data_IF_521963847365
#
_entry.id   IF_521963847365
#
_cell.length_a   1.000
_cell.length_b   1.000
_cell.length_c   1.000
_cell.angle_alpha   90.00
_cell.angle_beta   90.00
_cell.angle_gamma   90.00
#
_symmetry.space_group_name_H-M   'P 1'
#
loop_
_entity.id
_entity.type
_entity.pdbx_description
1 polymer ?
#
# COMPACT_ATOMS: atom_id res chain seq x y z
N UNK A 1 -6.39 45.26 -24.34
CA UNK A 1 -6.29 44.08 -25.20
C UNK A 1 -5.82 43.33 -24.67
N UNK A 2 -6.07 42.68 -23.31
CA UNK A 2 -5.19 41.61 -22.75
C UNK A 2 -5.43 40.09 -23.22
N UNK A 3 -4.54 39.35 -23.54
CA UNK A 3 -4.64 37.88 -23.82
C UNK A 3 -4.67 37.49 -22.57
N UNK A 4 -6.05 36.79 -22.19
CA UNK A 4 -5.52 35.66 -21.07
C UNK A 4 -5.07 34.72 -21.71
N UNK A 5 -4.07 34.11 -21.47
CA UNK A 5 -3.23 32.89 -22.43
C UNK A 5 -3.96 31.52 -21.16
N UNK A 6 -4.67 30.94 -21.52
CA UNK A 6 -5.25 29.69 -20.97
C UNK A 6 -3.93 28.90 -20.88
N UNK A 7 -3.36 28.83 -19.56
CA UNK A 7 -2.39 27.76 -19.26
C UNK A 7 -3.37 26.38 -19.41
N UNK A 8 -3.46 25.57 -20.46
CA UNK A 8 -3.63 24.29 -20.65
C UNK A 8 -2.94 23.48 -19.09
N UNK A 9 -3.15 23.25 -18.17
CA UNK A 9 -2.29 21.95 -17.01
C UNK A 9 -2.50 20.81 -17.66
N UNK A 10 -1.82 20.13 -18.31
CA UNK A 10 -1.58 19.03 -18.72
C UNK A 10 -1.86 18.39 -17.87
N UNK A 11 -3.18 17.46 -18.20
CA UNK A 11 -3.68 16.49 -16.47
C UNK A 11 -2.24 15.71 -16.48
N UNK A 12 -2.10 15.37 -15.18
CA UNK A 12 -1.13 14.46 -14.51
C UNK A 12 -1.58 13.14 -15.04
N UNK A 13 -0.44 12.36 -15.83
CA UNK A 13 -0.81 11.06 -16.17
C UNK A 13 -0.78 10.39 -14.97
N UNK A 14 -2.11 9.96 -14.39
CA UNK A 14 -1.72 8.97 -12.72
C UNK A 14 -1.82 7.77 -13.33
N UNK A 15 -0.17 7.39 -12.60
CA UNK A 15 0.01 5.43 -12.53
C UNK A 15 -0.91 5.27 -11.02
N UNK A 16 -2.06 3.50 -11.59
CA UNK A 16 -2.57 2.82 -10.76
C UNK A 16 -1.53 2.27 -9.76
N UNK A 17 -1.80 1.57 -8.91
CA UNK A 17 -1.11 0.47 -8.05
C UNK A 17 -2.01 -0.20 -7.21
N UNK A 18 -1.47 -1.34 -6.75
CA UNK A 18 -2.54 -2.09 -5.82
C UNK A 18 -1.70 -1.86 -4.55
N UNK A 19 -2.12 -1.79 -3.02
CA UNK A 19 -1.70 -2.18 -1.74
C UNK A 19 -2.27 -2.96 -1.20
N UNK A 20 -2.18 -4.27 -0.75
CA UNK A 20 -2.66 -5.35 -0.94
C UNK A 20 -2.15 -5.55 0.88
N UNK A 21 -3.18 -5.79 2.00
CA UNK A 21 -2.76 -6.09 3.00
C UNK A 21 -3.42 -7.49 3.61
N UNK A 22 -3.68 -8.28 2.16
CA UNK A 22 -4.24 -9.97 2.58
C UNK A 22 -5.14 -10.30 3.63
N UNK A 23 -6.43 -9.57 3.31
CA UNK A 23 -7.33 -9.57 4.15
C UNK A 23 -8.30 -10.86 3.99
N UNK A 24 -8.09 -11.25 5.68
CA UNK A 24 -8.95 -12.49 5.92
C UNK A 24 -10.54 -12.56 5.90
N UNK A 25 -11.03 -12.86 5.02
CA UNK A 25 -13.06 -12.94 5.09
C UNK A 25 -13.46 -14.03 5.90
N UNK A 26 -14.33 -13.74 6.56
CA UNK A 26 -14.66 -14.43 7.76
C UNK A 26 -15.60 -15.86 6.74
N UNK A 27 -14.93 -16.80 7.56
CA UNK A 27 -15.23 -18.06 7.29
C UNK A 27 -14.15 -18.81 6.58
N UNK A 28 -13.09 -17.82 6.44
CA UNK A 28 -11.52 -18.47 5.36
C UNK A 28 -10.89 -18.73 6.29
N UNK A 29 -9.58 -19.51 5.75
CA UNK A 29 -8.42 -19.23 6.12
C UNK A 29 -7.20 -18.62 6.15
N UNK A 30 -6.52 -17.91 6.58
CA UNK A 30 -5.22 -17.19 6.24
C UNK A 30 -4.72 -17.84 4.82
N UNK A 31 -4.31 -19.14 5.13
CA UNK A 31 -4.19 -19.48 3.79
C UNK A 31 -4.71 -19.27 2.46
N UNK A 32 -6.49 -19.51 2.44
CA UNK A 32 -7.03 -18.75 1.75
C UNK A 32 -6.98 -17.02 0.97
N UNK A 33 -6.55 -16.11 2.21
CA UNK A 33 -6.44 -14.85 2.19
C UNK A 33 -4.95 -15.00 1.51
N UNK A 34 -3.85 -15.62 1.73
CA UNK A 34 -3.08 -15.96 0.55
C UNK A 34 -2.81 -15.99 -0.70
N UNK A 35 -3.55 -17.18 -1.15
CA UNK A 35 -3.75 -17.42 -2.32
C UNK A 35 -4.63 -16.42 -2.88
N UNK A 36 -5.72 -15.53 -2.25
CA UNK A 36 -6.16 -14.67 -3.15
C UNK A 36 -5.29 -13.01 -3.75
N UNK A 37 -4.51 -13.06 -2.10
CA UNK A 37 -3.52 -12.19 -2.74
C UNK A 37 -2.84 -12.33 -4.25
N UNK A 38 -2.06 -13.54 -4.22
CA UNK A 38 -1.64 -14.04 -5.62
C UNK A 38 -2.16 -13.91 -6.60
N UNK A 39 -3.50 -14.59 -6.45
CA UNK A 39 -4.52 -14.22 -7.70
C UNK A 39 -5.18 -13.00 -7.94
N UNK A 40 -4.98 -12.14 -7.01
CA UNK A 40 -5.27 -10.52 -7.60
C UNK A 40 -3.87 -9.87 -7.62
N UNK A 41 -2.91 -10.24 -7.57
CA UNK A 41 -1.68 -9.63 -8.72
C UNK A 41 -1.27 -9.88 -9.62
N UNK A 42 -2.09 -11.03 -10.01
CA UNK A 42 -1.42 -11.79 -11.38
C UNK A 42 -2.82 -11.13 -11.86
N UNK A 43 -4.40 -10.55 -11.84
CA UNK A 43 -4.92 -9.99 -12.62
C UNK A 43 -4.68 -8.99 -12.15
N UNK A 44 -4.05 -8.01 -11.35
CA UNK A 44 -3.50 -7.06 -11.78
C UNK A 44 -2.58 -6.78 -12.85
N UNK A 45 -1.82 -7.35 -12.53
CA UNK A 45 -0.37 -7.20 -13.72
C UNK A 45 -1.07 -7.52 -15.00
N UNK A 46 -2.36 -8.38 -15.21
CA UNK A 46 -3.12 -8.43 -16.24
C UNK A 46 -3.73 -7.55 -16.85
N UNK A 47 -4.05 -6.62 -16.17
CA UNK A 47 -5.29 -5.26 -16.10
C UNK A 47 -4.08 -3.83 -16.29
N UNK A 48 -2.70 -3.92 -16.09
CA UNK A 48 -1.82 -2.75 -16.30
C UNK A 48 -1.32 -2.22 -15.22
N UNK A 49 -2.05 -2.39 -14.03
CA UNK A 49 -1.68 -1.82 -12.62
C UNK A 49 -0.01 -1.77 -12.52
N UNK A 50 0.32 -0.82 -12.13
CA UNK A 50 2.49 -0.59 -12.03
C UNK A 50 2.82 -0.81 -10.85
N UNK A 51 2.13 -1.37 -10.03
CA UNK A 51 2.50 -1.64 -8.69
C UNK A 51 1.68 -2.85 -7.78
N UNK A 52 2.20 -3.89 -7.07
CA UNK A 52 1.74 -4.35 -6.18
C UNK A 52 2.29 -4.60 -5.02
N UNK A 53 1.96 -3.64 -4.01
CA UNK A 53 2.63 -3.90 -2.57
C UNK A 53 1.87 -4.62 -1.43
N UNK A 54 2.81 -5.59 -0.97
CA UNK A 54 2.11 -6.26 0.24
C UNK A 54 2.66 -5.08 1.81
N UNK A 55 1.13 -5.69 2.46
CA UNK A 55 1.57 -4.68 3.73
C UNK A 55 1.98 -5.60 4.54
N UNK A 56 2.89 -5.16 6.08
CA UNK A 56 3.04 -5.91 6.78
C UNK A 56 2.12 -5.80 7.89
N UNK A 57 1.51 -6.37 8.70
CA UNK A 57 0.78 -6.54 9.76
C UNK A 57 1.02 -7.93 10.64
N UNK A 58 0.78 -7.35 11.78
CA UNK A 58 1.04 -8.77 12.59
C UNK A 58 -0.12 -8.79 14.07
N UNK A 59 -0.53 -9.79 14.66
CA UNK A 59 -1.27 -10.32 15.87
C UNK A 59 -2.63 -9.80 15.08
N UNK A 60 -3.06 -9.74 13.95
CA UNK A 60 -4.39 -8.74 13.52
C UNK A 60 -4.99 -10.71 12.82
N UNK A 61 -6.22 -10.68 13.52
CA UNK A 61 -7.02 -11.76 12.89
C UNK A 61 -7.82 -11.31 11.53
N UNK A 62 -7.49 -10.20 10.69
CA UNK A 62 -8.01 -10.19 9.90
C UNK A 62 -7.18 -9.70 8.39
N UNK A 63 -5.73 -9.74 8.98
CA UNK A 63 -5.04 -9.54 8.03
C UNK A 63 -3.91 -10.81 7.80
N UNK A 64 -3.47 -11.72 6.65
CA UNK A 64 -2.93 -12.83 7.17
C UNK A 64 -1.09 -12.05 6.57
N UNK A 65 -1.00 -10.99 5.98
CA UNK A 65 0.41 -11.12 5.51
C UNK A 65 1.38 -10.65 6.77
N UNK A 66 1.48 -10.91 7.69
CA UNK A 66 3.01 -10.89 8.47
C UNK A 66 4.30 -10.79 8.10
N UNK A 67 4.74 -11.37 7.12
CA UNK A 67 5.67 -10.78 6.25
C UNK A 67 6.27 -11.22 5.12
N UNK A 68 6.01 -9.68 4.49
CA UNK A 68 5.81 -9.05 2.73
C UNK A 68 6.87 -10.00 2.01
N UNK A 69 8.52 -9.80 2.78
CA UNK A 69 9.37 -10.31 1.85
C UNK A 69 9.35 -11.77 1.78
N UNK A 70 8.25 -13.00 2.57
CA UNK A 70 7.92 -14.18 2.07
C UNK A 70 6.65 -14.05 0.73
N UNK A 71 6.31 -12.95 0.97
CA UNK A 71 5.27 -12.95 -0.09
C UNK A 71 5.52 -12.89 -1.31
N UNK A 72 6.68 -11.71 -1.08
CA UNK A 72 6.87 -11.08 -2.44
C UNK A 72 7.39 -12.27 -4.10
N UNK A 73 7.63 -13.12 -3.27
CA UNK A 73 8.75 -13.97 -4.18
C UNK A 73 7.63 -15.08 -4.97
N UNK A 74 6.63 -15.85 -4.20
CA UNK A 74 5.96 -16.11 -4.37
C UNK A 74 4.81 -14.88 -5.34
N UNK A 75 4.71 -14.14 -5.34
CA UNK A 75 3.88 -13.12 -6.26
C UNK A 75 4.83 -12.68 -7.68
N UNK A 76 6.06 -12.58 -7.20
CA UNK A 76 6.99 -12.44 -8.69
C UNK A 76 7.06 -13.10 -9.51
N UNK A 77 7.24 -14.63 -8.93
CA UNK A 77 7.36 -15.57 -9.85
C UNK A 77 5.50 -16.40 -10.36
N UNK A 78 4.75 -15.87 -9.98
CA UNK A 78 3.23 -15.81 -11.12
C UNK A 78 3.01 -13.97 -11.73
N UNK A 79 3.18 -13.63 -11.48
CA UNK A 79 3.65 -12.20 -12.92
C UNK A 79 4.39 -12.16 -13.31
N UNK A 80 3.99 -11.41 -14.66
CA UNK A 80 4.71 -10.90 -15.61
C UNK A 80 5.53 -9.78 -15.65
N UNK A 81 4.96 -8.63 -15.45
CA UNK A 81 5.71 -7.31 -15.86
C UNK A 81 5.19 -6.44 -14.45
N UNK A 82 4.35 -6.45 -13.82
CA UNK A 82 4.17 -5.82 -12.53
C UNK A 82 5.30 -5.18 -11.56
N UNK A 83 5.97 -4.58 -11.10
CA UNK A 83 6.49 -4.39 -9.51
C UNK A 83 5.66 -4.99 -8.77
N UNK A 84 6.84 -5.88 -7.81
CA UNK A 84 5.85 -5.72 -6.86
C UNK A 84 7.00 -5.62 -5.15
N UNK A 85 6.39 -5.47 -4.33
CA UNK A 85 7.25 -5.03 -2.98
C UNK A 85 6.18 -4.86 -2.12
N UNK A 86 6.89 -4.37 -0.88
CA UNK A 86 6.71 -4.28 0.52
C UNK A 86 5.93 -2.43 0.31
N UNK A 87 4.54 -2.72 1.11
CA UNK A 87 3.72 -1.46 2.01
C UNK A 87 3.58 -1.58 2.95
N UNK A 88 4.47 -1.42 3.96
CA UNK A 88 5.74 -1.37 3.84
C UNK A 88 6.15 -2.37 4.87
N UNK A 89 7.69 -2.50 4.46
CA UNK A 89 8.66 -3.81 5.95
C UNK A 89 8.54 -2.27 6.97
N UNK A 90 8.14 -2.82 7.74
CA UNK A 90 8.26 -2.19 9.59
C UNK A 90 9.49 -2.24 10.48
N UNK A 91 10.70 -1.59 9.07
CA UNK A 91 11.83 -1.45 9.84
C UNK A 91 12.36 -1.92 11.53
N UNK A 92 11.87 -0.97 12.40
CA UNK A 92 12.13 -1.49 13.78
C UNK A 92 11.75 -2.64 14.47
N UNK A 93 11.37 -3.80 13.51
CA UNK A 93 11.46 -5.19 13.45
C UNK A 93 12.57 -5.78 13.38
N UNK A 94 13.49 -5.17 12.35
CA UNK A 94 14.39 -6.05 11.51
C UNK A 94 15.71 -5.29 12.13
N UNK A 95 17.00 -6.18 11.66
CA UNK A 95 18.40 -6.40 11.00
C UNK A 95 18.48 -5.39 9.98
N UNK A 96 18.75 -3.87 9.82
CA UNK A 96 18.55 -3.00 8.58
C UNK A 96 19.61 -4.46 7.42
N UNK A 97 20.62 -4.85 8.21
CA UNK A 97 21.24 -5.93 7.30
C UNK A 97 20.70 -7.11 6.78
N UNK A 98 19.67 -7.60 7.25
CA UNK A 98 18.48 -8.53 7.05
C UNK A 98 18.04 -8.43 6.14
N UNK A 99 17.39 -6.92 5.90
CA UNK A 99 16.48 -6.44 4.51
C UNK A 99 17.12 -6.20 3.77
N UNK A 100 18.21 -5.58 4.06
CA UNK A 100 19.55 -5.57 2.78
C UNK A 100 19.86 -6.81 1.92
N UNK A 101 20.24 -7.94 2.63
CA UNK A 101 20.07 -8.72 1.89
C UNK A 101 18.93 -9.42 1.31
N UNK A 102 17.83 -9.36 2.31
CA UNK A 102 16.46 -10.08 1.71
C UNK A 102 16.07 -9.50 0.70
N UNK A 103 16.34 -7.97 0.63
CA UNK A 103 15.25 -7.68 -0.81
C UNK A 103 16.70 -7.72 -1.72
N UNK A 104 17.94 -7.35 -1.70
CA UNK A 104 19.14 -7.77 -2.69
C UNK A 104 18.63 -9.55 -3.16
N UNK A 105 18.38 -10.56 -2.66
CA UNK A 105 18.30 -11.42 -3.17
C UNK A 105 16.89 -11.46 -3.78
N UNK A 106 15.91 -11.01 -3.55
CA UNK A 106 14.34 -10.71 -4.27
C UNK A 106 15.03 -10.39 -5.51
N UNK A 107 15.70 -8.58 -5.87
CA UNK A 107 16.03 -7.95 -6.75
C UNK A 107 16.72 -8.83 -7.97
N UNK A 108 18.02 -9.29 -7.34
CA UNK A 108 18.72 -10.42 -7.80
C UNK A 108 17.90 -11.52 -8.90
N UNK A 109 17.06 -12.29 -7.94
CA UNK A 109 15.67 -13.19 -8.85
C UNK A 109 14.55 -12.87 -9.40
N UNK A 110 14.72 -11.16 -9.92
CA UNK A 110 13.81 -10.39 -10.51
C UNK A 110 14.11 -9.07 -10.41
N UNK A 111 15.04 -9.47 -11.48
CA UNK A 111 15.58 -7.31 -11.98
C UNK A 111 14.75 -6.69 -12.41
N UNK A 112 14.98 -5.60 -11.90
CA UNK A 112 14.07 -4.48 -12.23
C UNK A 112 12.39 -4.31 -11.70
N UNK A 113 12.11 -5.54 -10.87
CA UNK A 113 9.96 -5.50 -10.79
C UNK A 113 10.47 -4.97 -9.01
N UNK A 114 11.43 -5.26 -8.11
CA UNK A 114 11.44 -5.29 -6.64
C UNK A 114 11.35 -4.10 -6.05
N UNK A 115 10.23 -3.64 -5.36
CA UNK A 115 10.29 -2.38 -4.27
C UNK A 115 10.41 -3.17 -3.19
N UNK A 116 11.30 -1.59 -2.38
CA UNK A 116 11.36 -2.16 -0.96
C UNK A 116 10.22 -0.67 -0.35
N UNK A 117 9.39 -0.65 0.33
CA UNK A 117 8.65 0.19 0.63
C UNK A 117 9.30 0.01 2.58
N UNK A 118 9.15 1.23 2.96
CA UNK A 118 9.94 1.16 4.57
C UNK A 118 8.84 1.89 5.22
N UNK A 119 8.19 1.42 6.77
CA UNK A 119 7.14 1.80 7.40
C UNK A 119 8.30 1.80 8.47
N UNK A 120 7.52 3.29 9.85
CA UNK A 120 8.38 3.49 10.93
C UNK A 120 7.20 2.63 12.18
N UNK A 121 5.87 2.87 11.63
CA UNK A 121 5.16 2.43 12.97
C UNK A 121 4.79 1.12 12.99
N UNK A 122 4.68 0.70 14.12
CA UNK A 122 4.94 -1.01 14.36
C UNK A 122 3.74 -1.90 14.10
N UNK A 123 2.77 -1.64 13.25
CA UNK A 123 1.64 -1.93 12.49
C UNK A 123 0.79 -3.08 13.41
N UNK A 124 1.00 -2.81 14.72
CA UNK A 124 0.43 -3.53 15.32
C UNK A 124 -0.13 -2.96 17.12
N UNK A 125 -0.52 -4.14 18.12
CA UNK A 125 -0.61 -3.56 19.77
C UNK A 125 1.11 -3.60 20.37
N UNK A 126 0.90 -2.65 21.10
CA UNK A 126 1.80 -2.57 22.08
C UNK A 126 2.68 -4.16 22.76
N UNK A 127 1.52 -5.16 22.96
CA UNK A 127 2.11 -6.41 23.16
C UNK A 127 2.69 -7.29 22.50
N UNK A 128 1.93 -6.93 21.41
CA UNK A 128 2.64 -7.43 19.95
C UNK A 128 4.07 -7.00 19.35
N UNK A 129 3.87 -5.81 19.73
CA UNK A 129 5.35 -5.01 19.18
C UNK A 129 6.59 -5.75 19.76
N UNK A 130 6.31 -5.62 21.58
CA UNK A 130 7.23 -6.21 22.42
C UNK A 130 7.48 -7.20 22.29
N UNK A 131 6.43 -8.15 21.34
CA UNK A 131 7.01 -9.59 20.96
C UNK A 131 8.32 -9.52 20.10
N UNK A 132 7.97 -8.81 18.73
CA UNK A 132 9.00 -8.30 17.60
C UNK A 132 10.40 -7.58 17.86
N UNK A 133 10.29 -7.06 19.09
CA UNK A 133 11.58 -6.36 19.32
C UNK A 133 12.33 -7.27 19.42
N UNK A 134 13.67 -6.92 19.00
CA UNK A 134 15.07 -7.27 18.43
C UNK A 134 15.63 -7.45 19.65
N UNK A 135 15.84 -6.87 20.89
CA UNK A 135 15.79 -7.11 21.83
C UNK A 135 15.68 -6.99 23.12
N UNK A 136 14.65 -7.79 23.71
CA UNK A 136 14.27 -7.66 24.81
C UNK A 136 14.31 -7.42 26.07
N UNK A 137 15.59 -7.15 25.99
CA UNK A 137 16.59 -7.08 27.59
C UNK A 137 16.62 -5.31 27.50
N UNK A 138 16.50 -4.47 26.28
CA UNK A 138 16.17 -2.76 26.53
C UNK A 138 14.85 -2.74 26.22
N UNK A 139 14.65 -1.22 26.98
CA UNK A 139 13.76 -0.40 26.39
C UNK A 139 13.55 -0.51 25.04
N UNK A 140 12.54 -0.32 24.41
CA UNK A 140 12.58 0.42 22.80
C UNK A 140 13.20 1.56 22.67
N UNK A 141 13.92 1.80 21.84
CA UNK A 141 14.55 3.12 21.35
C UNK A 141 13.94 3.46 19.61
N UNK A 142 13.69 4.58 19.80
CA UNK A 142 12.99 5.25 18.07
C UNK A 142 14.13 5.70 17.48
N UNK A 143 15.01 4.61 16.97
CA UNK A 143 16.12 4.31 16.18
C UNK A 143 16.52 4.29 14.67
N UNK A 144 14.97 4.39 14.50
CA UNK A 144 14.52 4.05 13.33
C UNK A 144 15.44 5.24 11.99
N UNK A 145 16.03 6.39 12.23
CA UNK A 145 16.44 7.57 11.25
C UNK A 145 17.88 6.30 11.21
N UNK A 146 18.17 6.11 12.10
CA UNK A 146 20.04 5.98 12.06
C UNK A 146 19.38 3.73 11.77
N UNK A 147 18.60 3.61 11.31
CA UNK A 147 18.45 1.79 10.78
C UNK A 147 18.43 1.55 9.25
N UNK A 148 16.98 3.10 8.73
CA UNK A 148 17.27 3.66 7.40
C UNK A 148 18.95 4.39 6.50
N UNK A 149 20.03 4.84 7.67
CA UNK A 149 20.53 5.32 7.28
C UNK A 149 21.65 4.14 7.22
N UNK A 150 21.84 2.89 8.13
CA UNK A 150 22.41 1.90 8.00
C UNK A 150 22.02 0.98 6.66
N UNK A 151 21.04 1.08 6.70
CA UNK A 151 20.11 0.25 5.25
C UNK A 151 20.62 1.05 3.77
N UNK A 152 20.58 2.33 3.60
CA UNK A 152 21.35 2.52 2.72
C UNK A 152 23.13 2.42 2.52
N UNK A 153 23.39 2.45 3.89
CA UNK A 153 25.42 2.25 3.55
C UNK A 153 25.50 0.74 2.96
N UNK A 154 24.70 0.07 3.54
CA UNK A 154 24.66 -1.02 2.64
C UNK A 154 24.30 -1.53 1.26
N UNK A 155 23.37 -0.63 0.82
CA UNK A 155 23.06 -0.56 -0.58
C UNK A 155 23.80 0.14 -1.33
N UNK A 156 24.59 1.09 -0.54
CA UNK A 156 26.08 1.75 -1.44
C UNK A 156 27.02 1.08 -1.68
N UNK A 157 27.16 0.16 -0.32
CA UNK A 157 28.45 -1.04 -0.18
C UNK A 157 29.32 0.21 0.06
N UNK A 158 28.76 0.54 1.40
CA UNK A 158 29.63 1.91 1.80
C UNK A 158 30.17 1.52 3.90
N UNK A 159 29.52 0.41 3.65
CA UNK A 159 29.86 -0.43 4.95
C UNK A 159 31.00 -1.19 4.78
N UNK A 160 32.01 -0.73 5.81
CA UNK A 160 33.36 -1.50 6.05
C UNK A 160 33.79 -3.20 6.35
N UNK A 161 33.74 -4.03 5.31
CA UNK A 161 33.82 -5.23 6.24
C UNK A 161 32.86 -6.15 5.55
N UNK A 162 31.76 -5.55 5.33
CA UNK A 162 30.33 -5.87 4.80
C UNK A 162 29.83 -5.73 3.60
N UNK A 163 30.59 -6.62 3.10
CA UNK A 163 30.85 -6.11 1.34
C UNK A 163 28.86 -6.81 0.97
N UNK A 164 28.35 -5.87 0.10
CA UNK A 164 27.21 -5.82 -0.45
C UNK A 164 26.95 -5.90 -1.73
N UNK A 165 26.84 -7.52 -2.84
CA UNK A 165 27.29 -7.91 -4.01
C UNK A 165 25.49 -7.51 -4.62
N UNK A 166 23.97 -7.48 -3.92
CA UNK A 166 23.52 -7.46 -4.75
C UNK A 166 23.41 -5.64 -5.80
N UNK A 167 21.87 -6.17 -6.91
CA UNK A 167 21.71 -4.76 -7.09
C UNK A 167 20.27 -4.22 -6.02
N UNK A 168 20.48 -3.23 -6.01
CA UNK A 168 19.42 -2.15 -4.70
C UNK A 168 17.94 -2.41 -5.39
N UNK A 169 16.99 -2.50 -4.44
CA UNK A 169 15.45 -2.58 -4.92
C UNK A 169 15.34 -0.87 -5.19
N UNK A 170 14.34 -0.23 -5.63
CA UNK A 170 13.73 1.13 -5.68
C UNK A 170 13.40 0.72 -4.12
N UNK A 171 13.70 1.93 -3.60
CA UNK A 171 13.49 2.11 -2.11
C UNK A 171 12.49 3.13 -2.00
N UNK A 172 11.53 3.24 -1.30
CA UNK A 172 10.09 4.27 -0.76
C UNK A 172 10.25 4.31 0.89
N UNK A 173 9.74 5.58 1.02
CA UNK A 173 9.52 5.47 2.55
C UNK A 173 7.93 5.59 2.32
N UNK A 174 7.46 5.07 3.65
CA UNK A 174 6.17 5.54 3.40
C UNK A 174 5.60 5.79 4.71
N UNK A 175 4.39 6.58 5.24
CA UNK A 175 4.16 7.36 6.14
C UNK A 175 2.61 8.10 5.95
N UNK A 176 1.90 8.47 7.34
CA UNK A 176 0.80 9.34 7.33
C UNK A 176 0.97 10.17 8.25
N UNK A 177 2.27 10.91 8.70
CA UNK A 177 2.59 12.17 9.31
C UNK A 177 3.77 12.73 8.64
N UNK A 178 3.64 13.99 9.13
CA UNK A 178 5.00 14.98 9.13
C UNK A 178 5.80 14.44 9.04
N UNK A 179 6.92 13.49 10.31
CA UNK A 179 7.78 13.16 10.12
C UNK A 179 8.31 12.65 9.18
N UNK A 180 7.61 11.54 8.90
CA UNK A 180 7.70 10.86 7.45
C UNK A 180 8.06 11.73 6.30
N UNK A 181 7.21 12.63 5.76
CA UNK A 181 7.47 13.60 4.82
C UNK A 181 8.93 14.37 4.92
N UNK A 182 9.55 14.78 6.34
CA UNK A 182 10.54 15.46 6.44
C UNK A 182 11.91 14.45 6.30
N UNK A 183 11.42 13.23 6.70
CA UNK A 183 12.84 11.87 6.42
C UNK A 183 13.04 11.68 4.66
N UNK A 184 11.65 11.78 4.26
CA UNK A 184 11.47 11.18 2.70
C UNK A 184 12.64 12.46 2.27
N UNK A 185 12.28 14.10 2.47
CA UNK A 185 12.72 15.12 1.82
C UNK A 185 14.09 14.77 2.47
N UNK A 186 14.79 14.46 3.30
CA UNK A 186 15.87 14.77 3.84
C UNK A 186 17.00 13.70 3.02
N UNK A 187 16.33 12.74 2.94
CA UNK A 187 17.03 11.38 2.58
C UNK A 187 16.58 11.26 1.05
N UNK A 188 15.92 12.24 0.45
CA UNK A 188 16.16 11.93 -0.84
C UNK A 188 14.99 10.83 -1.75
N UNK A 189 14.36 10.39 -1.08
CA UNK A 189 13.37 9.21 -1.08
C UNK A 189 12.28 9.32 -1.86
N UNK A 190 11.89 8.46 -2.74
CA UNK A 190 10.65 8.69 -3.10
C UNK A 190 9.70 8.47 -1.84
N UNK A 191 8.44 9.21 -2.07
CA UNK A 191 7.53 9.44 -0.94
C UNK A 191 6.06 8.84 -0.68
N UNK A 192 5.30 7.35 0.02
CA UNK A 192 4.19 7.18 -0.38
C UNK A 192 3.28 7.63 1.07
N UNK A 193 2.14 8.37 0.66
CA UNK A 193 1.09 9.00 1.90
C UNK A 193 0.28 8.01 2.08
N UNK A 194 -0.01 7.28 3.05
CA UNK A 194 -1.25 6.34 3.15
C UNK A 194 -2.77 7.58 4.13
N UNK A 195 -3.23 7.77 2.85
CA UNK A 195 -4.48 8.85 3.07
C UNK A 195 -5.40 8.47 3.94
N UNK A 196 -5.53 6.84 3.66
CA UNK A 196 -6.44 5.70 3.74
C UNK A 196 -6.51 5.64 5.60
N UNK A 197 -5.66 5.86 6.40
CA UNK A 197 -5.25 5.89 7.82
C UNK A 197 -5.15 7.70 8.20
N UNK A 198 -4.88 8.29 7.24
CA UNK A 198 -4.80 10.21 7.84
C UNK A 198 -4.95 10.94 6.35
N UNK A 199 -6.62 11.10 6.18
CA UNK A 199 -6.83 12.15 5.26
C UNK A 199 -6.16 13.62 4.74
N UNK A 200 -5.87 13.78 6.07
CA UNK A 200 -5.57 14.96 6.05
C UNK A 200 -4.00 15.55 5.81
N UNK A 201 -3.52 14.55 5.08
CA UNK A 201 -1.91 14.37 4.74
C UNK A 201 -1.43 15.48 3.47
N UNK A 202 -2.47 16.03 2.87
CA UNK A 202 -1.89 17.03 1.36
C UNK A 202 -0.89 18.00 1.87
N UNK A 203 -0.72 18.82 3.17
CA UNK A 203 0.41 19.67 3.71
C UNK A 203 1.59 18.94 3.70
N UNK A 204 1.64 17.58 4.29
CA UNK A 204 3.03 16.53 4.75
C UNK A 204 3.24 16.08 2.95
N UNK A 205 2.77 16.11 2.05
CA UNK A 205 2.85 15.71 0.67
C UNK A 205 3.33 17.01 -0.36
N UNK A 206 2.76 18.11 0.03
CA UNK A 206 3.36 19.51 -0.24
C UNK A 206 4.84 19.92 0.33
N UNK A 207 5.08 19.52 1.88
CA UNK A 207 6.00 19.92 2.38
C UNK A 207 7.62 19.15 2.12
N UNK A 208 6.97 17.86 1.62
CA UNK A 208 7.97 16.68 0.59
C UNK A 208 8.66 17.35 -0.36
N UNK A 209 7.28 18.01 -1.55
CA UNK A 209 7.52 17.82 -2.60
C UNK A 209 8.36 19.46 -2.36
N UNK A 210 8.34 20.17 -1.69
CA UNK A 210 8.83 22.08 -1.78
C UNK A 210 9.91 21.29 -1.23
N UNK A 211 10.82 20.20 -0.42
CA UNK A 211 12.40 20.06 0.45
C UNK A 211 12.92 18.77 -0.33
N UNK A 212 12.53 17.97 -1.67
CA UNK A 212 13.34 17.32 -2.31
C UNK A 212 12.97 17.86 -3.45
N UNK A 213 13.98 17.67 -4.20
CA UNK A 213 14.66 18.22 -5.95
C UNK A 213 14.12 17.03 -6.59
N UNK A 214 13.79 15.96 -6.57
CA UNK A 214 13.48 14.54 -7.11
C UNK A 214 12.36 13.94 -6.69
N UNK A 215 10.89 15.12 -6.17
CA UNK A 215 9.97 14.59 -5.81
C UNK A 215 9.34 13.35 -6.23
N UNK A 216 8.83 12.39 -6.12
CA UNK A 216 7.89 11.25 -6.52
C UNK A 216 7.18 10.94 -5.51
N UNK A 217 5.82 11.23 -5.77
CA UNK A 217 5.06 11.36 -4.69
C UNK A 217 3.80 10.14 -5.16
N UNK A 218 3.48 9.28 -4.06
CA UNK A 218 2.19 8.22 -4.25
C UNK A 218 1.31 8.62 -2.81
N UNK A 219 0.43 8.27 -3.20
CA UNK A 219 -0.53 8.41 -2.31
C UNK A 219 -1.76 7.19 -2.27
N UNK A 220 -1.55 6.05 -0.94
CA UNK A 220 -2.16 5.05 -0.77
C UNK A 220 -3.93 5.26 -0.33
N UNK A 221 -4.87 5.18 -0.55
CA UNK A 221 -5.96 5.40 -0.71
C UNK A 221 -7.07 4.01 -0.38
N UNK A 222 -8.03 3.89 0.11
CA UNK A 222 -9.02 2.73 0.21
C UNK A 222 -10.22 3.54 -0.79
N UNK A 223 -10.52 2.29 -1.55
CA UNK A 223 -11.04 2.34 -2.43
C UNK A 223 -12.09 1.52 -2.94
N UNK A 224 -13.38 1.22 -3.31
CA UNK A 224 -14.61 0.22 -3.63
C UNK A 224 -15.17 0.83 -4.76
N UNK A 225 -14.93 0.01 -5.85
CA UNK A 225 -15.83 0.57 -7.15
C UNK A 225 -16.69 -0.55 -7.62
N UNK A 226 -18.43 -0.05 -8.05
CA UNK A 226 -19.01 -1.37 -8.36
C UNK A 226 -19.75 -0.91 -9.84
N UNK A 227 -20.61 -1.32 -10.20
CA UNK A 227 -21.36 -0.82 -11.46
C UNK A 227 -22.34 0.21 -10.89
N UNK A 228 -22.80 0.48 -9.72
CA UNK A 228 -23.61 1.65 -9.85
C UNK A 228 -22.78 1.83 -7.70
N UNK A 229 -22.96 3.02 -7.29
CA UNK A 229 -22.84 4.02 -5.99
C UNK A 229 -23.35 3.36 -5.35
N UNK A 230 -24.37 2.74 -4.97
CA UNK A 230 -25.55 2.15 -3.87
C UNK A 230 -24.73 0.69 -3.48
N UNK A 231 -24.32 0.00 -5.00
CA UNK A 231 -23.70 -1.31 -4.61
C UNK A 231 -22.29 -1.46 -4.09
N UNK A 232 -21.27 -0.60 -4.71
CA UNK A 232 -20.68 0.55 -4.18
C UNK A 232 -20.60 0.78 -2.14
N UNK A 233 -21.40 1.46 -2.40
CA UNK A 233 -21.94 1.51 -0.70
C UNK A 233 -22.19 0.37 -0.02
N UNK A 234 -22.96 -0.87 -0.93
CA UNK A 234 -23.36 -1.77 -0.10
C UNK A 234 -22.18 -2.87 0.49
N UNK A 235 -21.47 -2.85 -0.35
CA UNK A 235 -19.88 -3.78 -0.66
C UNK A 235 -18.86 -3.12 0.57
N UNK A 236 -19.61 -1.89 0.50
CA UNK A 236 -18.54 -1.32 1.44
C UNK A 236 -18.60 -1.45 3.31
N UNK A 237 -20.13 -1.78 3.70
CA UNK A 237 -20.34 -2.31 4.71
C UNK A 237 -19.28 -3.51 5.64
N UNK A 238 -18.94 -3.81 5.10
CA UNK A 238 -17.88 -4.93 5.29
C UNK A 238 -16.42 -4.08 5.67
N UNK A 239 -15.65 -3.34 5.47
CA UNK A 239 -14.66 -2.72 5.79
C UNK A 239 -15.36 -1.86 6.65
N UNK A 240 -16.49 -1.08 6.88
CA UNK A 240 -17.25 -0.27 7.90
C UNK A 240 -16.91 -0.92 9.10
N UNK A 241 -17.66 -2.13 8.98
CA UNK A 241 -17.81 -2.70 10.43
C UNK A 241 -16.40 -3.45 11.03
N UNK A 242 -15.82 -3.94 10.10
CA UNK A 242 -14.20 -4.02 10.92
C UNK A 242 -13.71 -2.84 11.35
N UNK A 243 -13.82 -2.03 10.38
CA UNK A 243 -13.36 -0.88 10.91
C UNK A 243 -13.91 0.06 12.41
N UNK A 244 -14.89 -0.30 12.61
CA UNK A 244 -16.25 0.36 13.89
C UNK A 244 -15.56 -0.87 15.21
N UNK A 245 -15.25 -1.74 14.29
CA UNK A 245 -14.39 -3.14 15.79
C UNK A 245 -13.44 -2.85 15.46
N UNK A 246 -12.35 -2.03 14.83
CA UNK A 246 -11.23 -1.98 15.20
C UNK A 246 -10.61 -0.60 16.16
N UNK A 247 -11.62 0.21 15.60
CA UNK A 247 -11.69 1.40 17.02
C UNK A 247 -12.08 1.07 18.40
N UNK A 248 -12.61 -0.08 18.56
CA UNK A 248 -13.12 -1.07 19.55
C UNK A 248 -12.15 -1.90 20.41
N UNK A 249 -10.68 -1.82 20.05
CA UNK A 249 -9.89 -2.92 19.88
C UNK A 249 -9.85 -4.18 19.57
N UNK A 250 -10.98 -4.78 18.71
CA UNK A 250 -11.37 -5.73 18.21
C UNK A 250 -10.87 -5.86 16.78
N UNK A 251 -9.74 -6.88 16.50
CA UNK A 251 -9.37 -7.33 15.21
C UNK A 251 -10.41 -8.26 14.70
N UNK A 252 -11.19 -8.16 13.29
CA UNK A 252 -12.49 -9.30 13.30
C UNK A 252 -12.15 -9.53 12.10
N UNK A 253 -11.99 -11.24 11.35
CA UNK A 253 -12.14 -11.40 9.92
C UNK A 253 -12.96 -10.26 9.20
N UNK A 254 -13.15 -10.46 7.90
CA UNK A 254 -13.47 -9.31 7.31
C UNK A 254 -15.59 -10.06 6.79
N UNK A 255 -15.73 -8.95 7.77
CA UNK A 255 -17.38 -9.82 7.52
C UNK A 255 -18.41 -9.87 6.48
N UNK A 256 -19.35 -10.68 6.23
CA UNK A 256 -19.62 -10.67 5.11
C UNK A 256 -20.73 -9.70 4.87
N UNK A 257 -21.53 -8.94 3.55
CA UNK A 257 -21.86 -7.69 3.59
C UNK A 257 -23.04 -7.80 4.34
N UNK A 258 -23.97 -8.36 4.35
CA UNK A 258 -25.50 -8.26 4.95
C UNK A 258 -25.38 -8.47 6.46
N UNK A 259 -24.26 -9.45 7.00
CA UNK A 259 -23.58 -9.36 8.54
C UNK A 259 -23.28 -8.13 8.68
N UNK A 260 -22.65 -7.18 8.27
CA UNK A 260 -21.93 -5.84 8.74
C UNK A 260 -23.05 -5.09 8.13
N UNK A 261 -24.15 -4.97 7.40
CA UNK A 261 -25.23 -4.37 7.17
C UNK A 261 -26.49 -4.26 8.35
N UNK A 262 -26.53 -5.29 8.99
CA UNK A 262 -27.11 -5.39 9.80
C UNK A 262 -26.55 -5.19 11.38
N UNK A 263 -25.20 -5.53 11.58
CA UNK A 263 -24.53 -4.72 12.92
C UNK A 263 -24.50 -3.40 12.33
N UNK A 264 -24.04 -2.57 11.67
CA UNK A 264 -24.17 -1.24 11.11
C UNK A 264 -25.32 -0.67 11.88
N UNK A 265 -26.73 -1.31 11.10
CA UNK A 265 -27.86 -0.61 11.71
C UNK A 265 -28.15 -0.91 13.04
N UNK A 266 -27.56 -2.16 13.49
CA UNK A 266 -28.33 -2.12 15.00
C UNK A 266 -27.19 -1.16 16.22
N UNK A 267 -25.79 -0.75 15.45
CA UNK A 267 -25.31 0.34 16.29
C UNK A 267 -26.05 1.60 16.09
N UNK A 268 -26.90 1.69 14.88
CA UNK A 268 -27.04 3.25 14.88
C UNK A 268 -26.00 3.88 14.01
N UNK A 269 -24.97 3.38 13.28
CA UNK A 269 -24.35 3.75 12.62
C UNK A 269 -24.70 4.21 10.76
N UNK A 270 -24.60 5.04 10.63
CA UNK A 270 -25.31 5.72 8.96
C UNK A 270 -24.52 4.50 8.06
N UNK A 271 -25.00 4.55 6.74
CA UNK A 271 -24.03 3.90 5.81
C UNK A 271 -23.09 4.27 5.43
N UNK A 272 -23.00 5.34 5.44
CA UNK A 272 -22.14 6.64 4.68
C UNK A 272 -21.20 6.87 6.05
N UNK A 273 -21.41 6.84 7.12
CA UNK A 273 -20.33 7.03 8.19
C UNK A 273 -18.97 6.40 7.76
N UNK A 274 -18.07 6.89 7.57
CA UNK A 274 -16.66 6.41 8.14
C UNK A 274 -16.04 7.04 9.05
N UNK A 275 -15.35 5.77 10.27
CA UNK A 275 -14.83 6.57 11.02
C UNK A 275 -13.75 8.00 11.52
N UNK A 276 -13.95 8.76 12.32
CA UNK A 276 -12.76 9.60 12.00
C UNK A 276 -11.67 9.48 12.02
N UNK A 277 -10.69 10.16 11.15
CA UNK A 277 -10.02 10.02 10.93
C UNK A 277 -9.39 8.64 9.84
N UNK A 278 -10.40 8.69 9.19
CA UNK A 278 -10.16 7.70 7.75
C UNK A 278 -11.04 8.09 6.70
N UNK A 279 -10.66 7.58 5.58
CA UNK A 279 -11.30 8.24 4.18
C UNK A 279 -11.47 6.54 3.53
N UNK A 280 -12.82 6.65 2.53
CA UNK A 280 -13.13 5.09 1.78
C UNK A 280 -13.97 5.98 0.77
N UNK A 281 -13.29 5.94 -0.90
CA UNK A 281 -13.44 6.10 -1.69
C UNK A 281 -14.89 4.86 -2.30
N UNK A 282 -15.70 5.60 -2.55
CA UNK A 282 -17.03 4.27 -3.12
C UNK A 282 -17.76 4.46 -3.89
N UNK A 283 -18.15 4.38 -5.09
CA UNK A 283 -18.44 4.39 -6.25
C UNK A 283 -18.88 3.56 -7.00
N UNK A 284 -19.65 4.24 -8.36
CA UNK A 284 -19.62 3.51 -9.92
C UNK A 284 -18.05 4.00 -10.39
N UNK A 285 -17.52 3.58 -11.26
CA UNK A 285 -16.57 3.65 -12.04
C UNK A 285 -16.15 5.61 -12.39
N UNK A 286 -17.00 6.07 -12.46
CA UNK A 286 -16.83 7.55 -12.91
C UNK A 286 -16.94 8.16 -11.65
N UNK A 287 -17.42 7.84 -11.03
CA UNK A 287 -17.42 8.58 -9.60
C UNK A 287 -16.05 8.45 -8.59
N UNK A 288 -15.41 7.13 -8.62
CA UNK A 288 -14.76 6.78 -8.38
C UNK A 288 -13.06 7.51 -8.92
N UNK A 289 -13.57 7.18 -10.19
CA UNK A 289 -12.20 8.15 -10.63
C UNK A 289 -12.37 9.86 -10.49
N UNK A 290 -13.18 10.36 -10.22
CA UNK A 290 -13.34 11.57 -10.09
C UNK A 290 -13.08 11.46 -8.76
N UNK A 291 -13.17 11.02 -7.29
CA UNK A 291 -12.68 10.86 -6.45
C UNK A 291 -10.84 11.11 -6.39
N UNK A 292 -10.63 9.69 -7.43
CA UNK A 292 -9.19 9.55 -7.33
C UNK A 292 -8.26 10.67 -8.04
N UNK A 293 -8.42 11.32 -9.21
CA UNK A 293 -8.67 12.49 -9.43
C UNK A 293 -8.24 13.35 -8.51
N UNK A 294 -9.16 13.94 -7.67
CA UNK A 294 -9.52 14.86 -6.60
C UNK A 294 -7.95 14.52 -5.88
N UNK A 295 -8.01 13.47 -5.18
CA UNK A 295 -7.60 12.68 -3.72
C UNK A 295 -5.69 13.02 -4.98
N UNK A 296 -5.91 12.81 -5.74
CA UNK A 296 -4.14 13.19 -6.65
C UNK A 296 -3.70 14.40 -6.51
N UNK A 297 -4.94 15.23 -7.21
CA UNK A 297 -4.14 16.62 -6.79
C UNK A 297 -3.83 17.13 -5.65
N UNK A 298 -4.63 16.60 -4.68
CA UNK A 298 -4.68 17.31 -3.40
C UNK A 298 -3.13 17.11 -3.05
N UNK A 299 -2.59 15.90 -2.87
CA UNK A 299 -1.41 15.50 -2.44
C UNK A 299 0.00 15.69 -4.01
N UNK A 300 -0.40 15.92 -4.74
CA UNK A 300 0.55 16.48 -5.74
C UNK A 300 1.13 14.87 -6.64
N UNK A 301 0.08 14.26 -6.36
CA UNK A 301 0.60 12.69 -6.84
C UNK A 301 0.73 12.07 -7.82
N UNK A 302 1.95 11.66 -8.70
CA UNK A 302 1.87 11.11 -9.64
C UNK A 302 1.29 9.43 -9.76
N UNK A 303 1.16 8.63 -8.33
CA UNK A 303 1.17 7.30 -8.69
C UNK A 303 -0.19 7.45 -7.52
N UNK A 304 -1.48 6.52 -7.71
CA UNK A 304 -2.07 6.53 -6.67
C UNK A 304 -1.92 4.93 -6.43
N UNK A 305 -1.81 4.47 -5.51
CA UNK A 305 -2.18 2.85 -4.57
C UNK A 305 -3.17 2.75 -4.17
N UNK A 306 -4.13 1.09 -4.51
CA UNK A 306 -5.64 1.22 -4.13
C UNK A 306 -5.14 -0.10 -3.47
N UNK A 307 -6.34 0.30 -2.37
CA UNK A 307 -6.65 -0.76 -0.95
C UNK A 307 -8.21 -0.96 -1.14
N UNK A 308 -8.32 -2.46 -1.32
CA UNK A 308 -9.91 -2.83 -0.99
C UNK A 308 -9.84 -4.14 -0.65
N UNK A 309 -10.70 -3.62 0.18
CA UNK A 309 -11.41 -4.41 1.57
C UNK A 309 -12.93 -4.69 1.55
N UNK A 310 -13.15 -5.67 0.86
CA UNK A 310 -14.27 -6.47 1.12
C UNK A 310 -14.42 -7.58 1.22
N UNK A 311 -15.69 -8.34 1.75
CA UNK A 311 -15.67 -10.00 2.33
C UNK A 311 -15.36 -10.98 1.04
N UNK A 312 -16.27 -10.65 -0.24
CA UNK A 312 -15.98 -11.41 -2.15
C UNK A 312 -15.17 -11.29 -2.46
N UNK A 313 -14.42 -11.93 -3.22
CA UNK A 313 -13.17 -12.00 -3.57
C UNK A 313 -12.83 -11.76 -4.75
N UNK A 314 -14.00 -12.20 -5.76
CA UNK A 314 -14.98 -12.16 -7.12
C UNK A 314 -15.07 -10.52 -6.85
N UNK A 315 -15.96 -10.32 -6.02
CA UNK A 315 -16.02 -8.28 -6.07
C UNK A 315 -15.02 -7.93 -6.13
N UNK A 316 -13.72 -7.88 -5.31
CA UNK A 316 -12.82 -7.43 -4.69
C UNK A 316 -12.01 -7.29 -6.29
N UNK A 317 -12.00 -8.23 -6.77
CA UNK A 317 -11.30 -8.39 -8.44
C UNK A 317 -12.34 -7.28 -9.22
N UNK A 318 -13.01 -7.90 -9.29
CA UNK A 318 -14.42 -6.63 -9.77
C UNK A 318 -14.40 -4.96 -9.85
N UNK A 319 -13.54 -4.63 -8.68
CA UNK A 319 -13.69 -3.27 -8.06
C UNK A 319 -12.11 -2.57 -9.05
N UNK A 320 -11.12 -3.77 -9.41
CA UNK A 320 -9.90 -3.28 -9.29
C UNK A 320 -10.15 -3.15 -10.97
N UNK A 321 -10.84 -4.59 -11.68
CA UNK A 321 -11.15 -4.39 -13.28
C UNK A 321 -11.71 -2.65 -13.81
N UNK A 322 -13.03 -2.72 -12.86
CA UNK A 322 -14.49 -1.48 -13.52
C UNK A 322 -13.15 0.27 -12.77
N UNK A 323 -12.08 0.00 -12.27
CA UNK A 323 -10.94 0.93 -11.70
C UNK A 323 -10.28 0.83 -13.12
N UNK A 324 -9.31 -0.14 -13.67
CA UNK A 324 -9.06 -0.13 -14.92
C UNK A 324 -9.33 0.25 -16.10
N UNK A 325 -10.34 0.12 -16.33
CA UNK A 325 -10.97 -0.16 -17.34
C UNK A 325 -11.45 1.96 -17.52
N UNK A 326 -12.13 2.21 -16.19
CA UNK A 326 -12.23 3.75 -16.31
C UNK A 326 -10.96 4.41 -16.18
N UNK A 327 -9.89 4.18 -16.01
CA UNK A 327 -8.63 4.68 -16.05
C UNK A 327 -8.22 4.13 -17.53
N UNK A 328 -8.70 3.60 -18.44
CA UNK A 328 -8.50 3.09 -19.68
C UNK A 328 -6.31 2.62 -19.50
N UNK A 329 -6.21 1.81 -18.42
CA UNK A 329 -4.92 0.99 -18.24
C UNK A 329 -4.87 0.12 -18.85
N UNK A 330 -3.65 -0.38 -19.50
CA UNK A 330 -3.86 -1.64 -20.21
C UNK A 330 -1.95 -2.34 -19.97
N UNK A 331 -2.22 -3.71 -19.91
CA UNK A 331 -1.35 -4.30 -19.55
C UNK A 331 -0.01 -3.86 -20.57
N UNK A 332 1.13 -3.41 -20.06
CA UNK A 332 2.78 -3.52 -20.42
C UNK A 332 2.80 -4.41 -21.70
N UNK A 333 2.32 -4.47 -22.99
CA UNK A 333 2.94 -5.14 -24.51
C UNK A 333 4.27 -5.91 -23.48
N UNK A 334 4.63 -7.42 -23.66
CA UNK A 334 5.38 -8.04 -23.54
C UNK A 334 6.89 -7.72 -24.13
N UNK A 335 7.48 -7.26 -23.14
CA UNK A 335 8.63 -7.50 -23.89
C UNK A 335 9.19 -8.99 -24.12
N UNK A 336 9.52 -9.79 -25.52
CA UNK A 336 10.08 -10.73 -25.12
C UNK A 336 11.67 -11.01 -24.60
N UNK A 337 11.12 -11.55 -23.63
CA UNK A 337 12.19 -12.53 -22.72
C UNK A 337 13.50 -12.37 -22.99
N UNK A 338 14.57 -11.91 -22.75
CA UNK A 338 15.70 -12.72 -22.84
C UNK A 338 15.88 -14.22 -22.67
N UNK A 339 16.09 -15.42 -23.43
CA UNK A 339 15.92 -16.18 -23.14
C UNK A 339 17.25 -16.55 -22.11
N UNK A 340 16.25 -17.50 -20.66
CA UNK A 340 17.88 -17.20 -19.45
C UNK A 340 18.76 -18.63 -20.76
N UNK A 341 20.01 -17.99 -20.30
CA UNK A 341 21.37 -18.93 -21.05
C UNK A 341 21.77 -19.25 -19.70
#
# INVERSE_FOLDING_TARGET
MHLYGCIQQSALSISLSVLDQSPIPSGFSPGDALRNTIDLAQFADSLGYRRYWLAEHHGAASLACASPEVMIGPVAAATKSIRVGSGGIMLPHYSPLKVAETFGMLAALYPGRIDLGIGRAAGTSPRVAQALQRDRRLAPVDDFPAQLGELREYFADARPGIPFRFDAPAVWLLGSSEQSAIWAAELGLPYAFADFINPEGASCAEYYRGHCAKSETAVAISAICAETDDEAMRLSASVRMALVQLFRGRSVPVPPVDEALAFLSREGVPASLVPVGRRIVTGSPVSVRRSIEKIADEYGAGEVLILTVVHDHAARRRSYELIAREFGIKAASATPGLPLQ
#
